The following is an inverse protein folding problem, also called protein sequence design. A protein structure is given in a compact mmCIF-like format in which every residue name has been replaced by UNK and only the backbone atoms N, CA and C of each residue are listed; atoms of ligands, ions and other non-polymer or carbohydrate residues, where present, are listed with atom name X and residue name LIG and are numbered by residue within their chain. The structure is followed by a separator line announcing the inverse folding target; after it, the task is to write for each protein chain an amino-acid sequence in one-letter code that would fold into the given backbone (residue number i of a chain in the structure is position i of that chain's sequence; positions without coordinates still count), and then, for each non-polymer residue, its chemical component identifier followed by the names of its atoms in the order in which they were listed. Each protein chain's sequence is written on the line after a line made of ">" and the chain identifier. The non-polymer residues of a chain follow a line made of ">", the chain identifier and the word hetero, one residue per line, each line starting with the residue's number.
data_IF_392537820238
#
_entry.id   IF_392537820238
#
_cell.length_a   1.000
_cell.length_b   1.000
_cell.length_c   1.000
_cell.angle_alpha   90.00
_cell.angle_beta   90.00
_cell.angle_gamma   90.00
#
_symmetry.space_group_name_H-M   'P 1'
#
loop_
_entity.id
_entity.type
_entity.pdbx_description
1 polymer ?
#
# COMPACT_ATOMS: atom_id res chain seq x y z
N UNK A 1 2.96 10.29 23.34
CA UNK A 1 2.59 9.16 23.30
C UNK A 1 2.28 8.32 22.21
N UNK A 2 3.46 7.39 21.76
CA UNK A 2 2.33 6.83 20.23
C UNK A 2 0.98 5.86 20.72
N UNK A 3 0.39 6.14 19.94
CA UNK A 3 -1.46 5.62 19.89
C UNK A 3 -0.65 4.37 19.16
N UNK A 4 -1.53 3.18 19.83
CA UNK A 4 -1.61 1.73 19.51
C UNK A 4 -1.51 1.63 17.89
N UNK A 5 -2.47 2.22 17.53
CA UNK A 5 -2.46 2.06 15.85
C UNK A 5 -0.68 2.23 15.19
N UNK A 6 0.16 3.28 16.27
CA UNK A 6 1.45 3.70 15.32
C UNK A 6 2.30 2.61 15.74
N UNK A 7 2.19 1.65 16.91
CA UNK A 7 3.23 0.54 17.33
C UNK A 7 2.78 -0.86 16.85
N UNK A 8 1.53 -0.94 16.21
CA UNK A 8 0.92 -2.02 15.34
C UNK A 8 1.62 -1.65 13.14
N UNK A 9 1.87 -0.48 13.12
CA UNK A 9 2.56 -0.43 11.80
C UNK A 9 3.93 -0.54 11.70
N UNK A 10 5.06 -0.07 12.58
CA UNK A 10 5.78 0.07 12.96
C UNK A 10 6.52 -1.35 13.08
N UNK A 11 5.69 -2.10 13.77
CA UNK A 11 6.34 -3.55 14.19
C UNK A 11 5.88 -5.10 12.71
N UNK A 12 4.87 -4.37 11.78
CA UNK A 12 4.67 -5.31 10.78
C UNK A 12 5.36 -4.87 9.69
N UNK A 13 5.95 -3.79 9.27
CA UNK A 13 6.91 -3.35 8.42
C UNK A 13 8.36 -3.70 8.43
N UNK A 14 8.26 -3.82 9.62
CA UNK A 14 9.87 -3.80 9.97
C UNK A 14 10.94 -5.38 10.53
N UNK A 15 9.68 -6.00 10.72
CA UNK A 15 9.61 -7.81 10.63
C UNK A 15 10.45 -8.03 11.72
N UNK A 16 10.29 -8.21 13.31
CA UNK A 16 10.89 -8.55 14.07
C UNK A 16 12.18 -8.54 14.63
N UNK A 17 12.04 -8.03 16.11
CA UNK A 17 13.18 -8.29 16.81
C UNK A 17 14.72 -7.13 16.79
N UNK A 18 14.50 -6.42 18.14
CA UNK A 18 15.65 -5.62 18.45
C UNK A 18 16.47 -4.60 17.71
N UNK A 19 16.20 -3.46 17.87
CA UNK A 19 16.80 -2.28 17.62
C UNK A 19 16.56 -1.45 16.35
N UNK A 20 15.56 -1.40 16.16
CA UNK A 20 15.44 -0.09 14.51
C UNK A 20 16.15 1.06 15.29
N UNK A 21 17.38 1.68 14.55
CA UNK A 21 17.76 2.95 15.00
C UNK A 21 16.82 3.97 14.63
N UNK A 22 17.04 4.86 16.20
CA UNK A 22 15.96 6.16 16.36
C UNK A 22 15.85 6.96 15.25
N UNK A 23 16.97 7.15 14.72
CA UNK A 23 17.11 8.06 13.50
C UNK A 23 16.33 7.39 11.87
N UNK A 24 16.40 6.44 12.03
CA UNK A 24 15.43 5.74 10.95
C UNK A 24 13.73 5.88 11.04
N UNK A 25 13.12 6.25 12.60
CA UNK A 25 12.07 6.29 13.30
C UNK A 25 11.90 7.57 12.64
N UNK A 26 12.54 8.92 12.74
CA UNK A 26 12.29 9.93 12.69
C UNK A 26 12.06 10.17 10.70
N UNK A 27 12.69 9.68 9.77
CA UNK A 27 12.83 9.53 8.22
C UNK A 27 11.42 8.99 7.71
N UNK A 28 10.88 7.88 8.75
CA UNK A 28 9.51 7.40 7.95
C UNK A 28 8.25 7.85 8.99
N UNK A 29 8.76 8.49 10.20
CA UNK A 29 8.19 10.01 10.99
C UNK A 29 7.40 11.04 10.02
N UNK A 30 8.41 11.48 9.15
CA UNK A 30 8.26 13.11 8.42
C UNK A 30 7.69 12.66 7.00
N UNK A 31 7.09 10.63 6.65
CA UNK A 31 6.59 11.06 5.18
C UNK A 31 5.08 11.30 5.54
N UNK A 32 3.83 12.35 4.88
CA UNK A 32 2.75 12.27 4.76
C UNK A 32 1.83 11.14 4.66
N UNK A 33 0.97 10.77 4.88
CA UNK A 33 0.15 9.60 4.47
C UNK A 33 0.10 8.82 2.80
N UNK A 34 0.00 10.42 1.99
CA UNK A 34 -0.02 10.81 0.88
C UNK A 34 1.54 10.06 0.27
N UNK A 35 2.43 9.97 0.55
CA UNK A 35 3.32 9.66 0.11
C UNK A 35 3.74 8.02 0.63
N UNK A 36 3.29 7.73 1.66
CA UNK A 36 3.53 6.12 2.22
C UNK A 36 2.29 5.42 1.29
N UNK A 37 1.07 5.85 0.84
CA UNK A 37 0.51 5.70 -0.18
C UNK A 37 0.35 5.10 -1.39
N UNK A 38 1.30 6.53 -2.16
CA UNK A 38 2.31 5.67 -3.53
C UNK A 38 3.22 4.76 -3.21
N UNK A 39 4.34 5.06 -2.36
CA UNK A 39 5.29 4.33 -2.19
C UNK A 39 4.71 2.72 -1.83
N UNK A 40 3.65 2.90 -1.47
CA UNK A 40 2.77 1.07 -1.17
C UNK A 40 2.54 0.88 -2.83
N UNK A 41 1.91 1.64 -3.47
CA UNK A 41 1.79 1.34 -5.06
C UNK A 41 2.92 1.10 -5.89
N UNK A 42 3.83 2.50 -5.44
CA UNK A 42 5.64 1.79 -5.95
C UNK A 42 5.90 0.02 -5.51
N UNK A 43 5.63 -0.20 -4.38
CA UNK A 43 5.93 -1.50 -4.24
C UNK A 43 5.05 -2.83 -4.62
N UNK A 44 3.91 -2.37 -5.04
CA UNK A 44 3.19 -3.65 -6.06
C UNK A 44 3.70 -3.29 -7.37
N UNK A 45 3.79 -2.31 -8.04
CA UNK A 45 4.65 -2.31 -9.39
C UNK A 45 6.03 -2.80 -9.56
N UNK A 46 6.75 -2.67 -8.75
CA UNK A 46 7.92 -3.66 -8.30
C UNK A 46 7.40 -5.06 -8.10
N UNK A 47 6.76 -5.56 -7.11
CA UNK A 47 6.55 -6.93 -6.66
C UNK A 47 5.65 -7.45 -8.82
N UNK A 48 5.12 -6.80 -8.83
CA UNK A 48 4.52 -7.58 -9.99
C UNK A 48 5.54 -7.67 -11.28
N UNK A 49 6.96 -6.24 -11.54
CA UNK A 49 7.62 -6.57 -12.69
C UNK A 49 8.72 -8.13 -12.20
N UNK A 50 9.06 -8.38 -10.87
CA UNK A 50 9.21 -9.51 -10.33
C UNK A 50 8.73 -10.73 -10.27
N UNK A 51 7.50 -10.93 -10.80
CA UNK A 51 6.64 -11.81 -10.71
C UNK A 51 6.17 -12.66 -9.23
N UNK A 52 6.57 -11.62 -8.53
CA UNK A 52 6.56 -11.75 -6.79
C UNK A 52 4.90 -12.03 -6.10
N UNK A 53 4.20 -13.14 -6.59
CA UNK A 53 2.37 -13.07 -6.24
C UNK A 53 1.98 -12.93 -4.95
N UNK A 54 2.76 -13.53 -4.14
CA UNK A 54 3.08 -13.13 -2.21
C UNK A 54 3.22 -11.92 -1.81
N UNK A 55 4.21 -11.47 -2.54
CA UNK A 55 4.30 -10.08 -2.01
C UNK A 55 3.27 -8.66 -2.44
N UNK A 56 2.88 -8.93 -4.13
CA UNK A 56 1.76 -8.32 -4.32
C UNK A 56 0.57 -8.60 -4.05
N UNK A 57 -0.44 -9.47 -3.29
CA UNK A 57 -0.97 -9.98 -2.50
C UNK A 57 -1.21 -9.23 -1.20
N UNK A 58 0.00 -9.09 -0.61
CA UNK A 58 0.52 -8.55 0.87
C UNK A 58 0.13 -7.30 0.72
N UNK A 59 0.37 -6.70 -0.58
CA UNK A 59 0.48 -5.31 -0.94
C UNK A 59 -1.44 -4.32 -0.82
N UNK A 60 -1.98 -5.16 -1.64
CA UNK A 60 -3.18 -5.27 -2.27
C UNK A 60 -3.82 -5.36 -0.10
N UNK A 61 -3.74 -6.12 0.46
CA UNK A 61 -4.45 -6.23 1.51
C UNK A 61 -3.79 -5.39 2.37
N UNK A 62 -2.78 -4.58 2.88
CA UNK A 62 -1.89 -3.46 3.49
C UNK A 62 -2.75 -2.39 2.70
N UNK A 63 -3.31 -2.35 1.86
CA UNK A 63 -4.05 -1.37 1.26
C UNK A 63 -5.88 -1.30 1.17
N UNK A 64 -6.30 -2.58 1.20
CA UNK A 64 -7.21 -2.34 1.78
C UNK A 64 -7.90 -2.41 3.32
N UNK A 65 -6.53 -2.57 4.15
CA UNK A 65 -6.66 -2.35 5.51
C UNK A 65 -6.80 -0.81 5.16
N UNK A 66 -6.12 0.00 4.67
CA UNK A 66 -5.70 1.18 4.74
C UNK A 66 -6.83 2.45 4.85
N UNK A 67 -7.65 1.64 3.78
CA UNK A 67 -9.18 2.12 3.44
C UNK A 67 -9.34 2.90 4.59
N UNK A 68 -10.22 4.11 4.70
CA UNK A 68 -11.03 5.06 5.15
C UNK A 68 -12.51 4.46 5.29
N UNK A 69 -12.92 4.03 5.93
CA UNK A 69 -14.23 3.63 5.92
C UNK A 69 -15.37 4.52 6.21
N UNK A 70 -14.62 5.44 7.07
CA UNK A 70 -15.53 6.62 7.51
C UNK A 70 -16.46 7.50 6.62
N UNK A 71 -15.78 7.27 5.21
CA UNK A 71 -16.60 7.65 3.71
C UNK A 71 -16.74 5.90 3.07
N UNK A 72 -17.61 5.47 3.17
CA UNK A 72 -18.02 4.11 2.94
C UNK A 72 -18.33 3.99 0.93
N UNK A 73 -18.54 5.06 -0.15
CA UNK A 73 -19.10 4.77 -0.72
C UNK A 73 -17.66 4.94 -1.47
N UNK A 74 -16.30 5.48 -1.56
CA UNK A 74 -15.25 5.77 -2.06
C UNK A 74 -14.28 4.35 -1.22
N UNK A 75 -14.38 4.36 -0.21
CA UNK A 75 -14.12 2.92 0.36
C UNK A 75 -14.33 1.85 -0.16
N UNK A 76 -15.29 1.35 -0.34
CA UNK A 76 -15.93 0.11 -0.75
C UNK A 76 -15.57 0.00 -2.43
N UNK A 77 -15.86 1.27 -3.14
CA UNK A 77 -15.20 0.83 -4.69
C UNK A 77 -13.78 0.40 -4.72
N UNK A 78 -12.90 1.12 -4.18
CA UNK A 78 -11.58 0.75 -4.01
C UNK A 78 -11.11 -0.35 -3.08
N UNK A 79 -11.59 -0.95 -2.02
CA UNK A 79 -11.89 -2.30 -1.88
C UNK A 79 -12.36 -3.39 -3.10
N UNK A 80 -13.29 -3.27 -3.80
CA UNK A 80 -13.53 -4.16 -4.99
C UNK A 80 -12.74 -3.79 -6.29
N UNK A 81 -12.05 -3.01 -5.59
CA UNK A 81 -10.80 -2.68 -7.18
C UNK A 81 -10.09 -3.26 -6.42
N UNK A 82 -9.34 -3.85 -5.22
CA UNK A 82 -8.37 -4.22 -4.73
C UNK A 82 -8.54 -6.21 -5.04
N UNK A 83 -10.08 -6.11 -4.86
CA UNK A 83 -10.12 -7.59 -4.93
C UNK A 83 -10.22 -7.91 -6.50
N UNK A 84 -10.80 -7.46 -7.11
CA UNK A 84 -10.47 -7.56 -8.09
C UNK A 84 -8.78 -8.11 -8.91
N UNK A 85 -8.53 -7.11 -8.25
CA UNK A 85 -6.51 -6.90 -9.13
C UNK A 85 -6.30 -8.66 -7.86
N UNK A 86 -6.32 -8.42 -6.77
CA UNK A 86 -6.32 -10.21 -6.08
C UNK A 86 -6.58 -11.44 -7.10
N UNK A 87 -7.87 -11.69 -7.55
CA UNK A 87 -8.29 -12.29 -8.97
C UNK A 87 -7.68 -12.13 -10.39
N UNK A 88 -6.92 -11.36 -10.74
CA UNK A 88 -6.14 -10.91 -11.67
C UNK A 88 -5.15 -11.99 -11.66
N UNK A 89 -4.13 -11.19 -10.23
CA UNK A 89 -3.27 -12.49 -9.65
C UNK A 89 -2.89 -13.90 -9.66
N UNK A 90 -4.34 -14.36 -9.34
CA UNK A 90 -4.66 -15.64 -8.88
C UNK A 90 -5.07 -16.30 -10.45
N UNK A 91 -5.14 -15.34 -11.00
CA UNK A 91 -5.70 -16.16 -12.79
C UNK A 91 -4.32 -15.77 -13.39
N UNK A 92 -3.35 -15.19 -13.35
CA UNK A 92 -1.75 -14.77 -13.71
C UNK A 92 -1.68 -14.20 -14.34
N UNK A 93 -3.19 -12.99 -14.52
CA UNK A 93 -3.30 -12.38 -15.07
C UNK A 93 -2.46 -10.80 -14.68
N UNK A 94 -1.25 -10.57 -14.77
CA UNK A 94 -0.47 -9.68 -13.50
C UNK A 94 -0.35 -8.39 -14.45
N UNK A 95 -0.59 -8.11 -15.60
CA UNK A 95 -0.51 -7.17 -15.71
C UNK A 95 -1.77 -5.99 -15.99
N UNK A 96 -2.79 -7.07 -15.95
CA UNK A 96 -4.22 -6.27 -15.68
C UNK A 96 -4.30 -5.56 -14.81
N UNK A 97 -3.94 -5.95 -13.99
CA UNK A 97 -3.83 -5.96 -12.03
C UNK A 97 -2.41 -4.70 -11.79
N UNK A 98 -1.41 -4.35 -12.94
CA UNK A 98 -0.73 -3.59 -13.06
C UNK A 98 -0.92 -2.40 -13.45
N UNK A 99 -1.66 -2.46 -14.52
CA UNK A 99 -2.38 -1.38 -15.34
C UNK A 99 -3.81 -0.49 -14.10
N UNK A 100 -4.01 -1.16 -13.71
CA UNK A 100 -5.12 -0.70 -12.76
C UNK A 100 -4.40 -0.01 -11.81
N UNK A 101 -3.57 -0.83 -10.68
CA UNK A 101 -2.85 -0.28 -10.40
C UNK A 101 -1.95 1.13 -10.47
N UNK A 102 -0.94 1.13 -11.61
CA UNK A 102 -0.32 2.27 -12.24
C UNK A 102 -1.70 3.70 -12.13
N UNK A 103 -2.75 3.24 -12.67
CA UNK A 103 -3.82 4.62 -13.33
C UNK A 103 -4.18 4.93 -11.52
N UNK A 104 -4.17 4.28 -10.75
CA UNK A 104 -4.66 4.62 -9.23
C UNK A 104 -3.39 5.36 -8.82
N UNK A 105 -2.34 5.03 -8.46
CA UNK A 105 -0.79 5.76 -7.95
C UNK A 105 -0.92 7.11 -9.11
N UNK A 106 -0.95 7.20 -9.91
CA UNK A 106 -1.29 8.63 -10.74
C UNK A 106 -2.28 9.20 -10.57
N UNK A 107 -3.04 8.45 -10.55
CA UNK A 107 -5.13 9.40 -9.87
C UNK A 107 -4.43 10.14 -8.26
N UNK A 108 -3.66 9.17 -7.61
CA UNK A 108 -3.34 9.67 -6.38
C UNK A 108 -2.67 10.82 -6.39
N UNK A 109 -1.40 10.59 -6.78
CA UNK A 109 0.03 11.34 -7.13
C UNK A 109 -0.22 12.64 -7.63
N UNK A 110 -1.19 12.65 -8.70
CA UNK A 110 -1.99 14.43 -8.83
C UNK A 110 -3.05 15.14 -7.85
N UNK A 111 -3.86 13.93 -7.26
CA UNK A 111 -4.81 14.74 -6.15
C UNK A 111 -4.02 15.10 -5.14
N UNK A 112 -2.67 14.73 -4.62
CA UNK A 112 -1.92 15.16 -3.51
C UNK A 112 -0.75 15.83 -3.78
N UNK A 113 -0.57 16.64 -5.31
CA UNK A 113 0.22 17.50 -6.06
C UNK A 113 1.53 17.10 -5.93
N UNK A 114 1.78 15.38 -6.04
CA UNK A 114 3.18 14.65 -5.61
C UNK A 114 4.17 14.44 -7.15
N UNK A 115 3.78 14.86 -8.01
CA UNK A 115 4.12 14.83 -9.46
C UNK A 115 5.76 14.85 -9.37
#
# INVERSE_FOLDING_TARGET
>A
MPTPAQQLAARKLYGGDRNVPAYLDQEVLTWSPEKITLKTYDLFIVSCKQNNMPRMNRVLVELMGALNFDYPEPANRLYELYDYCQRCIAQNKNLEALNIIQGLRDTWAKAFNLE
#
